data_IF_389306958668
#
_entry.id   IF_389306958668
#
_cell.length_a   1.000
_cell.length_b   1.000
_cell.length_c   1.000
_cell.angle_alpha   90.00
_cell.angle_beta   90.00
_cell.angle_gamma   90.00
#
_symmetry.space_group_name_H-M   'P 1'
#
loop_
_entity.id
_entity.type
_entity.pdbx_description
1 polymer ?
#
# COMPACT_ATOMS: atom_id res chain seq x y z
N UNK A 1 15.42 -42.44 6.79
CA UNK A 1 14.97 -41.87 5.14
C UNK A 1 14.74 -40.71 5.79
N UNK A 2 15.55 -39.20 5.32
CA UNK A 2 15.26 -38.46 5.16
C UNK A 2 15.50 -37.62 3.87
N UNK A 3 14.27 -37.06 3.74
CA UNK A 3 13.77 -36.21 2.11
C UNK A 3 13.93 -34.62 2.13
N UNK A 4 15.13 -34.18 1.94
CA UNK A 4 15.46 -33.28 1.81
C UNK A 4 14.61 -32.87 0.23
N UNK A 5 14.28 -31.63 -0.15
CA UNK A 5 13.76 -31.08 -1.09
C UNK A 5 14.52 -29.81 -1.19
N UNK A 6 14.84 -29.49 -2.38
CA UNK A 6 15.86 -28.32 -2.98
C UNK A 6 15.36 -28.15 -4.12
N UNK A 7 14.79 -26.96 -4.68
CA UNK A 7 14.20 -26.77 -5.85
C UNK A 7 15.38 -25.79 -6.59
N UNK A 8 15.79 -26.15 -7.41
CA UNK A 8 16.90 -25.22 -8.90
C UNK A 8 15.72 -24.87 -9.62
N UNK A 9 16.05 -23.44 -9.76
CA UNK A 9 15.03 -22.58 -11.34
C UNK A 9 16.29 -22.84 -11.79
N UNK A 10 16.40 -23.71 -13.07
CA UNK A 10 17.08 -23.79 -14.50
C UNK A 10 16.38 -22.91 -15.37
N UNK A 11 17.45 -21.78 -16.04
CA UNK A 11 17.13 -20.83 -16.91
C UNK A 11 17.23 -21.57 -18.30
N UNK A 12 16.47 -21.49 -19.20
CA UNK A 12 16.56 -21.46 -20.61
C UNK A 12 16.48 -21.00 -21.56
N UNK A 13 17.25 -20.46 -22.39
CA UNK A 13 17.70 -19.99 -23.81
C UNK A 13 17.54 -20.99 -24.68
N UNK A 14 17.09 -20.34 -26.14
CA UNK A 14 16.93 -21.25 -27.27
C UNK A 14 17.30 -20.39 -28.09
N UNK A 15 18.12 -19.48 -28.42
CA UNK A 15 19.28 -19.78 -29.96
C UNK A 15 18.04 -20.03 -31.52
N UNK A 16 18.82 -19.62 -32.17
CA UNK A 16 18.67 -19.14 -34.02
C UNK A 16 18.68 -20.91 -34.70
N UNK A 17 17.99 -20.28 -35.77
CA UNK A 17 18.60 -21.17 -36.85
C UNK A 17 17.93 -20.76 -38.46
N UNK A 18 19.05 -20.19 -39.21
CA UNK A 18 18.92 -19.75 -40.42
C UNK A 18 18.13 -21.18 -41.28
N UNK A 19 17.77 -20.96 -42.65
CA UNK A 19 18.30 -21.06 -44.06
C UNK A 19 16.89 -21.05 -45.30
N UNK A 20 16.92 -19.94 -46.02
CA UNK A 20 17.26 -20.11 -47.09
C UNK A 20 16.10 -20.90 -48.65
N UNK A 21 15.79 -20.06 -49.46
CA UNK A 21 15.53 -20.56 -50.37
C UNK A 21 14.17 -19.89 -51.25
N UNK A 22 13.56 -19.57 -52.24
CA UNK A 22 14.25 -18.79 -53.70
C UNK A 22 12.98 -18.64 -54.66
N UNK A 23 13.15 -17.37 -55.25
CA UNK A 23 13.04 -16.96 -57.26
C UNK A 23 11.29 -17.22 -57.10
N UNK A 24 11.34 -15.40 -58.08
CA UNK A 24 10.27 -15.03 -59.07
C UNK A 24 9.31 -14.68 -59.09
N UNK A 25 8.82 -13.63 -59.41
CA UNK A 25 7.95 -12.77 -60.44
C UNK A 25 7.63 -11.57 -61.01
N UNK A 26 8.42 -10.77 -61.54
CA UNK A 26 7.33 -9.42 -61.89
C UNK A 26 6.49 -8.30 -61.88
N UNK A 27 6.42 -7.58 -61.65
CA UNK A 27 6.57 -6.26 -62.95
C UNK A 27 6.18 -4.71 -62.19
N UNK A 28 6.69 -4.04 -62.52
CA UNK A 28 6.63 -1.81 -62.98
C UNK A 28 5.50 -1.60 -62.31
N UNK A 29 5.34 -0.71 -61.94
CA UNK A 29 5.37 0.93 -62.17
C UNK A 29 5.66 1.81 -61.06
N UNK A 30 6.07 2.69 -61.31
CA UNK A 30 6.01 4.21 -60.79
C UNK A 30 5.19 4.45 -60.80
N UNK A 31 4.79 5.74 -59.52
CA UNK A 31 4.29 6.61 -59.57
C UNK A 31 3.37 7.24 -57.98
N UNK A 32 4.45 8.63 -57.51
CA UNK A 32 3.85 9.68 -56.76
C UNK A 32 3.44 9.24 -55.05
N UNK A 33 4.30 10.62 -54.73
CA UNK A 33 4.04 11.16 -53.37
C UNK A 33 3.86 11.16 -52.19
N UNK A 34 4.79 11.59 -51.43
CA UNK A 34 4.41 11.79 -49.70
C UNK A 34 4.93 10.78 -48.94
N UNK A 35 6.22 10.96 -48.59
CA UNK A 35 6.89 10.48 -47.19
C UNK A 35 5.63 10.53 -46.16
N UNK A 36 4.74 9.56 -46.20
CA UNK A 36 4.18 9.29 -44.99
C UNK A 36 5.00 8.93 -43.46
N UNK A 37 5.74 10.10 -42.90
CA UNK A 37 5.99 9.64 -41.55
C UNK A 37 4.74 9.20 -40.76
N UNK A 38 5.15 7.59 -40.71
CA UNK A 38 4.32 6.82 -39.63
C UNK A 38 4.96 7.56 -38.74
N UNK A 39 4.16 7.96 -37.77
CA UNK A 39 4.25 8.93 -36.58
C UNK A 39 3.51 7.86 -35.68
N UNK A 40 4.74 6.84 -34.81
CA UNK A 40 4.35 5.37 -33.63
C UNK A 40 3.72 6.74 -32.66
N UNK A 41 2.74 6.23 -32.63
CA UNK A 41 2.08 7.26 -30.76
C UNK A 41 3.39 6.42 -30.09
N UNK A 42 3.86 7.45 -29.56
CA UNK A 42 4.86 6.94 -28.05
C UNK A 42 3.95 7.15 -26.73
N UNK A 43 3.60 6.10 -26.35
CA UNK A 43 3.01 5.56 -25.20
C UNK A 43 3.17 6.87 -24.60
N UNK A 44 2.34 7.79 -23.82
CA UNK A 44 2.47 8.78 -23.02
C UNK A 44 2.72 10.39 -23.66
N UNK A 45 2.04 10.81 -24.97
CA UNK A 45 0.89 11.87 -24.80
C UNK A 45 -0.22 11.78 -23.84
N UNK A 46 0.42 12.91 -22.85
CA UNK A 46 -0.47 12.96 -21.69
C UNK A 46 -1.62 14.39 -22.49
N UNK A 47 -2.74 13.64 -22.49
CA UNK A 47 -3.91 14.72 -22.68
C UNK A 47 -3.79 15.40 -21.45
N UNK A 48 -3.31 16.82 -22.04
CA UNK A 48 -3.39 18.46 -21.86
C UNK A 48 -5.10 18.42 -20.95
N UNK A 49 -5.46 17.42 -20.78
CA UNK A 49 -7.40 18.32 -20.28
C UNK A 49 -6.36 18.92 -18.69
N UNK A 50 -6.14 19.99 -19.12
CA UNK A 50 -5.62 21.12 -18.14
C UNK A 50 -6.95 21.50 -16.93
N UNK A 51 -7.75 20.42 -16.41
CA UNK A 51 -8.62 21.25 -15.54
C UNK A 51 -7.83 21.76 -14.24
N UNK A 52 -8.01 23.01 -14.33
CA UNK A 52 -8.26 23.90 -13.74
C UNK A 52 -9.02 23.63 -12.37
N UNK A 53 -8.65 22.66 -11.12
CA UNK A 53 -8.54 22.39 -10.19
C UNK A 53 -8.27 23.91 -9.60
N UNK A 54 -9.23 24.56 -9.45
CA UNK A 54 -9.41 25.54 -8.74
C UNK A 54 -9.42 25.08 -7.23
N UNK A 55 -8.33 25.17 -6.97
CA UNK A 55 -8.01 24.73 -5.32
C UNK A 55 -8.43 25.93 -4.42
N UNK A 56 -9.97 26.55 -4.30
CA UNK A 56 -10.09 27.47 -3.53
C UNK A 56 -9.31 27.42 -1.76
N UNK A 57 -8.57 28.25 -1.36
CA UNK A 57 -7.51 28.40 -0.82
C UNK A 57 -8.14 28.60 0.99
N UNK A 58 -9.59 28.06 1.20
CA UNK A 58 -9.95 28.90 2.33
C UNK A 58 -11.17 27.51 2.59
N UNK A 59 -10.58 26.65 3.75
CA UNK A 59 -11.16 25.68 4.27
C UNK A 59 -11.58 24.28 4.34
N UNK A 60 -11.90 24.25 2.79
CA UNK A 60 -12.80 23.13 2.68
C UNK A 60 -12.07 21.96 2.33
N UNK A 61 -10.99 21.58 2.84
CA UNK A 61 -9.91 20.20 2.93
C UNK A 61 -10.77 19.41 4.64
N UNK A 62 -11.01 20.50 5.47
CA UNK A 62 -10.80 19.86 6.61
C UNK A 62 -12.01 18.80 6.91
N UNK A 63 -12.97 19.25 6.14
CA UNK A 63 -14.44 18.42 6.28
C UNK A 63 -14.62 17.63 4.68
N UNK A 64 -13.46 17.24 4.17
CA UNK A 64 -13.91 16.66 2.81
C UNK A 64 -13.71 14.98 3.50
N UNK A 65 -14.83 14.46 3.39
CA UNK A 65 -14.93 12.56 3.59
C UNK A 65 -13.86 11.96 3.14
N UNK A 66 -13.85 12.63 1.71
CA UNK A 66 -12.70 11.77 0.62
C UNK A 66 -11.54 12.06 1.05
N UNK A 67 -11.34 13.39 1.72
CA UNK A 67 -9.76 13.68 1.90
C UNK A 67 -9.48 13.12 3.44
N UNK A 68 -9.92 12.92 4.39
CA UNK A 68 -9.93 12.21 5.57
C UNK A 68 -9.44 10.59 4.92
N UNK A 69 -10.67 9.97 4.62
CA UNK A 69 -10.76 8.45 3.80
C UNK A 69 -9.00 8.22 3.24
N UNK A 70 -8.80 9.39 2.75
CA UNK A 70 -7.32 9.16 2.10
C UNK A 70 -6.19 9.32 2.54
N UNK A 71 -6.28 10.41 3.72
CA UNK A 71 -5.41 10.41 4.92
C UNK A 71 -5.16 9.08 5.74
N UNK A 72 -6.35 8.59 5.76
CA UNK A 72 -6.61 7.41 7.46
C UNK A 72 -5.91 6.39 6.40
N UNK A 73 -5.80 6.03 5.15
CA UNK A 73 -5.63 4.43 4.58
C UNK A 73 -4.44 5.05 4.08
N UNK A 74 -3.58 5.76 3.63
CA UNK A 74 -2.35 6.17 4.30
C UNK A 74 -1.54 6.48 5.28
N UNK A 75 -2.33 6.91 6.19
CA UNK A 75 -1.93 6.79 7.61
C UNK A 75 -1.72 5.02 7.94
N UNK A 76 -2.86 4.37 7.75
CA UNK A 76 -2.61 2.94 8.37
C UNK A 76 -1.63 2.40 7.38
N UNK A 77 -1.19 2.40 6.18
CA UNK A 77 -0.19 2.01 5.12
C UNK A 77 1.22 2.32 5.81
N UNK A 78 1.14 3.36 6.24
CA UNK A 78 2.84 4.10 6.92
C UNK A 78 2.96 3.25 8.14
N UNK A 79 2.42 3.20 8.67
CA UNK A 79 1.68 2.12 10.24
C UNK A 79 2.44 0.78 9.95
N UNK A 80 1.65 0.58 9.04
CA UNK A 80 2.35 -0.60 8.58
C UNK A 80 3.99 -1.11 8.42
N UNK A 81 4.25 -0.24 7.61
CA UNK A 81 5.88 0.32 7.10
C UNK A 81 6.76 0.51 8.76
N UNK A 82 5.99 1.29 9.80
CA UNK A 82 6.29 1.42 10.85
C UNK A 82 6.83 -0.23 11.63
N UNK A 83 5.71 -0.58 11.66
CA UNK A 83 5.63 -2.15 12.32
C UNK A 83 6.92 -2.75 11.88
N UNK A 84 6.82 -3.37 10.74
CA UNK A 84 8.03 -4.03 9.90
C UNK A 84 9.80 -3.36 10.46
N UNK A 85 9.59 -2.50 10.26
CA UNK A 85 11.13 -1.71 11.17
C UNK A 85 10.93 -1.96 12.29
N UNK A 86 9.85 -1.64 13.57
CA UNK A 86 10.45 -2.09 14.62
C UNK A 86 10.43 -3.49 15.39
N UNK A 87 9.69 -3.99 14.42
CA UNK A 87 10.07 -5.57 14.79
C UNK A 87 11.73 -6.71 14.16
N UNK A 88 12.11 -5.43 13.23
CA UNK A 88 13.21 -5.43 13.20
C UNK A 88 14.35 -5.51 14.06
N UNK A 89 13.75 -3.98 14.69
CA UNK A 89 14.76 -3.01 15.74
C UNK A 89 14.39 -3.97 16.99
N UNK A 90 13.16 -4.63 17.43
CA UNK A 90 13.01 -5.11 18.15
C UNK A 90 12.23 -4.42 19.61
N UNK A 91 11.73 -3.36 19.07
CA UNK A 91 11.11 -2.36 19.70
C UNK A 91 9.39 -2.88 19.67
N UNK A 92 9.00 -4.14 20.27
CA UNK A 92 7.96 -4.35 20.89
C UNK A 92 7.21 -3.99 21.14
N UNK A 93 7.32 -2.74 21.96
CA UNK A 93 6.32 -1.52 22.26
C UNK A 93 5.78 -0.68 21.34
N UNK A 94 6.41 -0.06 20.77
CA UNK A 94 6.34 0.83 19.48
C UNK A 94 5.56 -0.34 18.62
N UNK A 95 5.74 -1.35 17.82
CA UNK A 95 4.93 -2.15 17.18
C UNK A 95 3.65 -2.27 17.75
N UNK A 96 3.31 -2.96 19.16
CA UNK A 96 1.77 -2.94 19.41
C UNK A 96 1.02 -1.43 19.36
N UNK A 97 1.85 -0.38 19.62
CA UNK A 97 1.00 1.00 19.37
C UNK A 97 0.99 1.05 17.95
N UNK A 98 1.47 0.86 17.05
CA UNK A 98 1.27 0.93 15.55
C UNK A 98 0.70 0.42 14.73
N UNK A 99 0.58 -1.15 15.70
CA UNK A 99 -0.55 -1.76 15.03
C UNK A 99 -1.97 -1.37 15.40
N UNK A 100 -2.10 -1.03 16.62
CA UNK A 100 -3.18 -0.28 16.87
C UNK A 100 -3.99 1.30 16.08
N UNK A 101 -2.47 1.98 16.42
CA UNK A 101 -2.99 3.37 15.59
C UNK A 101 -3.51 2.90 13.64
N UNK A 102 -2.85 1.61 13.19
CA UNK A 102 -3.12 1.50 12.15
C UNK A 102 -4.97 0.39 11.97
N UNK A 103 -4.90 0.09 13.04
CA UNK A 103 -6.39 -0.91 12.88
C UNK A 103 -7.45 0.37 13.23
N UNK A 104 -7.02 0.98 13.95
CA UNK A 104 -8.19 2.58 14.24
C UNK A 104 -8.13 3.27 12.84
N UNK A 105 -7.18 3.20 12.54
CA UNK A 105 -7.36 4.15 10.91
C UNK A 105 -7.88 3.55 9.98
N UNK A 106 -7.61 2.41 10.03
CA UNK A 106 -8.79 1.58 8.98
C UNK A 106 -10.15 1.01 9.69
N UNK A 107 -10.17 0.75 10.66
CA UNK A 107 -12.06 1.14 10.96
C UNK A 107 -12.22 2.14 10.72
N UNK A 108 -11.74 3.52 10.97
CA UNK A 108 -12.40 4.84 10.55
C UNK A 108 -12.61 5.26 9.30
N UNK A 109 -11.61 4.60 8.18
CA UNK A 109 -11.92 4.30 6.78
C UNK A 109 -13.02 4.03 6.36
N UNK A 110 -12.80 2.02 6.85
CA UNK A 110 -14.31 1.53 6.24
C UNK A 110 -15.76 2.12 6.94
N UNK A 111 -15.58 2.98 8.46
CA UNK A 111 -16.71 4.04 8.25
C UNK A 111 -17.05 4.84 7.34
N UNK A 112 -16.29 5.73 7.36
CA UNK A 112 -16.24 6.70 6.25
C UNK A 112 -16.78 5.44 4.56
N UNK A 113 -16.03 4.51 4.18
CA UNK A 113 -16.45 3.94 2.97
C UNK A 113 -17.60 2.99 2.63
N UNK A 114 -18.43 2.76 4.21
CA UNK A 114 -19.38 1.98 4.42
C UNK A 114 -20.61 2.50 3.69
N UNK A 115 -20.54 3.75 3.23
CA UNK A 115 -21.62 4.48 2.15
C UNK A 115 -21.77 3.38 0.80
N UNK A 116 -20.74 3.00 0.19
CA UNK A 116 -21.13 2.60 -0.70
C UNK A 116 -20.61 0.95 -1.32
N UNK A 117 -19.85 -0.05 -0.61
CA UNK A 117 -19.49 -1.15 -0.95
C UNK A 117 -19.19 -2.33 -0.13
N UNK A 118 -20.15 -3.61 -0.92
CA UNK A 118 -20.81 -5.04 -0.11
C UNK A 118 -19.72 -6.01 0.06
N UNK A 119 -18.31 -5.60 -0.82
CA UNK A 119 -17.45 -6.47 -1.41
C UNK A 119 -15.96 -7.04 -0.32
N UNK A 120 -16.05 -5.93 0.67
CA UNK A 120 -15.09 -5.92 1.70
C UNK A 120 -14.38 -7.04 2.21
N UNK A 121 -14.78 -8.35 2.47
CA UNK A 121 -14.99 -9.09 4.07
C UNK A 121 -13.94 -9.84 3.90
N UNK A 122 -13.07 -10.87 2.71
CA UNK A 122 -12.35 -11.27 2.61
C UNK A 122 -11.02 -10.94 3.13
N UNK A 123 -10.63 -10.22 1.57
CA UNK A 123 -9.50 -9.32 2.68
C UNK A 123 -9.45 -8.33 3.97
N UNK A 124 -10.24 -8.32 4.15
CA UNK A 124 -10.48 -7.60 5.62
C UNK A 124 -10.05 -8.54 6.68
N UNK A 125 -10.58 -10.03 6.53
CA UNK A 125 -9.82 -11.16 7.51
C UNK A 125 -8.62 -11.31 7.51
N UNK A 126 -8.12 -11.55 5.80
CA UNK A 126 -6.79 -11.71 6.03
C UNK A 126 -5.74 -11.01 6.83
N UNK A 127 -5.87 -9.91 6.61
CA UNK A 127 -5.00 -8.32 7.57
C UNK A 127 -5.52 -8.76 8.38
N UNK A 128 -6.55 -8.84 8.97
CA UNK A 128 -6.72 -9.04 9.89
C UNK A 128 -6.04 -10.17 11.06
N UNK A 129 -6.08 -11.36 10.63
CA UNK A 129 -5.12 -12.91 10.90
C UNK A 129 -3.90 -12.49 10.69
N UNK A 130 -3.70 -11.49 9.67
CA UNK A 130 -2.02 -11.12 10.23
C UNK A 130 -1.71 -10.34 10.65
N UNK A 131 -2.17 -9.29 11.45
CA UNK A 131 -2.24 -8.38 12.25
C UNK A 131 -2.44 -8.96 13.60
N UNK A 132 -2.77 -10.11 13.63
CA UNK A 132 -3.33 -10.49 15.02
C UNK A 132 -1.99 -11.43 15.49
N UNK A 133 -1.34 -12.23 14.34
CA UNK A 133 -0.18 -13.10 14.61
C UNK A 133 0.69 -12.10 15.28
N UNK A 134 1.26 -11.35 14.15
CA UNK A 134 2.42 -10.06 14.80
C UNK A 134 1.79 -10.01 16.22
N UNK A 135 0.82 -9.49 16.42
CA UNK A 135 0.52 -8.68 17.73
C UNK A 135 0.74 -10.04 18.96
N UNK A 136 0.39 -11.52 18.65
CA UNK A 136 0.66 -12.52 19.23
C UNK A 136 2.10 -12.50 19.81
N UNK A 137 3.04 -12.85 18.33
CA UNK A 137 4.38 -12.59 18.48
C UNK A 137 5.21 -11.36 19.06
N UNK A 138 4.47 -10.30 19.06
CA UNK A 138 5.48 -9.06 19.88
C UNK A 138 4.68 -9.50 21.36
N UNK A 139 3.75 -9.48 21.85
CA UNK A 139 3.33 -10.10 23.07
C UNK A 139 3.98 -11.05 23.94
N UNK A 140 4.54 -12.50 23.01
CA UNK A 140 5.39 -13.45 23.52
C UNK A 140 6.55 -12.98 23.54
N UNK A 141 7.49 -12.44 22.53
CA UNK A 141 8.51 -11.95 22.30
C UNK A 141 8.68 -10.99 24.09
N UNK A 142 7.22 -9.92 24.20
CA UNK A 142 7.63 -9.37 25.49
C UNK A 142 7.89 -10.41 26.96
N UNK A 143 6.52 -11.75 26.70
CA UNK A 143 6.37 -12.39 27.93
C UNK A 143 7.94 -13.10 28.50
N UNK A 144 8.46 -12.80 27.22
CA UNK A 144 10.16 -13.47 27.25
C UNK A 144 11.34 -12.97 28.35
N UNK A 145 11.14 -11.46 28.09
CA UNK A 145 11.92 -10.70 28.91
C UNK A 145 11.74 -10.89 30.62
N UNK A 146 12.98 -11.17 31.20
CA UNK A 146 12.96 -11.62 32.14
C UNK A 146 13.98 -10.59 33.01
N UNK A 147 14.46 -9.34 32.12
CA UNK A 147 14.33 -7.88 32.73
C UNK A 147 13.76 -6.90 32.93
N UNK A 148 13.24 -5.99 34.73
CA UNK A 148 12.57 -5.48 34.46
C UNK A 148 12.98 -3.97 33.44
N UNK A 149 14.09 -3.42 33.22
CA UNK A 149 14.64 -2.69 32.97
C UNK A 149 14.15 -2.80 30.85
N UNK A 150 13.68 -4.02 30.57
CA UNK A 150 13.36 -3.96 29.05
C UNK A 150 12.10 -4.07 29.10
N UNK A 151 11.61 -4.74 30.09
CA UNK A 151 10.07 -4.52 30.25
C UNK A 151 9.73 -3.55 30.40
N UNK A 152 10.26 -2.12 31.13
CA UNK A 152 10.03 -0.66 31.25
C UNK A 152 10.03 -0.17 30.04
N UNK A 153 11.09 -0.56 29.44
CA UNK A 153 11.03 -0.34 27.63
C UNK A 153 10.22 -0.54 26.99
N UNK A 154 9.57 -1.34 26.99
CA UNK A 154 9.01 -1.86 26.11
C UNK A 154 7.50 -0.85 26.45
N UNK A 155 6.95 -1.10 27.67
CA UNK A 155 6.36 0.11 28.22
C UNK A 155 6.39 1.18 27.90
N UNK A 156 7.16 1.88 27.84
CA UNK A 156 7.45 3.47 27.41
C UNK A 156 7.48 3.69 25.87
N UNK A 157 7.48 2.92 24.90
CA UNK A 157 7.58 2.81 24.10
C UNK A 157 6.51 2.45 23.26
N UNK A 158 5.39 2.03 24.32
CA UNK A 158 3.69 1.76 23.79
C UNK A 158 3.22 2.84 23.99
N UNK A 159 3.87 4.23 25.14
CA UNK A 159 3.16 5.11 25.28
C UNK A 159 3.93 7.00 24.56
N UNK A 160 4.82 6.78 23.95
CA UNK A 160 5.26 7.44 23.60
C UNK A 160 4.32 7.92 22.38
N UNK A 161 3.98 9.11 21.94
CA UNK A 161 2.76 9.69 20.90
C UNK A 161 3.77 10.69 20.34
N UNK A 162 3.85 10.45 18.71
CA UNK A 162 4.35 11.65 18.05
C UNK A 162 3.00 13.27 18.03
N UNK A 163 3.37 14.24 17.38
CA UNK A 163 2.80 15.04 17.41
C UNK A 163 1.35 14.79 15.77
N UNK A 164 2.06 13.75 15.21
CA UNK A 164 1.48 13.49 13.57
C UNK A 164 0.70 12.75 14.14
N UNK A 165 0.93 11.48 15.19
CA UNK A 165 0.02 10.16 15.85
C UNK A 165 -1.20 10.92 16.62
N UNK A 166 -0.87 12.01 17.31
CA UNK A 166 -2.41 13.00 17.73
C UNK A 166 -3.14 13.77 16.82
N UNK A 167 -2.51 13.94 15.57
CA UNK A 167 -3.31 14.68 15.05
C UNK A 167 -3.77 13.57 13.86
N UNK A 168 -3.17 12.49 13.82
CA UNK A 168 -4.17 11.50 12.77
C UNK A 168 -5.17 10.58 13.96
N UNK A 169 -5.18 10.70 15.30
CA UNK A 169 -6.10 10.40 16.33
C UNK A 169 -7.27 11.35 16.33
N UNK A 170 -6.84 12.42 16.10
CA UNK A 170 -7.79 13.66 16.38
C UNK A 170 -9.08 13.03 14.74
N UNK A 171 -8.05 13.06 13.73
CA UNK A 171 -8.83 13.10 12.29
C UNK A 171 -10.16 11.58 12.72
N UNK A 172 -8.92 10.22 13.72
CA UNK A 172 -10.13 8.97 13.68
C UNK A 172 -11.28 9.22 14.72
N UNK A 173 -11.13 10.17 16.10
CA UNK A 173 -12.13 10.76 16.43
C UNK A 173 -13.11 11.41 16.12
N UNK A 174 -13.03 12.42 15.08
CA UNK A 174 -13.85 13.15 14.71
C UNK A 174 -14.96 11.98 13.22
N UNK A 175 -14.05 11.40 12.98
CA UNK A 175 -14.75 10.03 12.58
C UNK A 175 -15.34 9.52 13.19
N UNK A 176 -15.21 9.07 14.19
CA UNK A 176 -16.01 8.72 15.15
C UNK A 176 -17.92 9.08 15.89
N UNK A 177 -17.11 10.78 15.83
CA UNK A 177 -18.51 11.35 16.78
C UNK A 177 -19.62 11.57 15.78
N UNK A 178 -18.88 11.92 14.29
CA UNK A 178 -19.61 12.31 13.11
C UNK A 178 -20.90 11.32 12.75
N UNK A 179 -20.69 9.64 13.00
CA UNK A 179 -21.21 8.88 12.86
C UNK A 179 -22.73 8.49 14.00
N UNK A 180 -22.63 9.33 14.58
CA UNK A 180 -24.19 9.36 15.77
C UNK A 180 -24.75 10.29 15.68
N UNK A 181 -24.39 11.51 14.76
CA UNK A 181 -25.88 12.55 14.53
C UNK A 181 -26.03 12.48 12.88
N UNK A 182 -26.77 11.37 12.70
CA UNK A 182 -27.46 10.80 11.66
C UNK A 182 -28.84 10.03 11.53
#
# INVERSE_FOLDING_TARGET
ALRSNTIHRRVQATTNSDHTNEQDKSSTTTINNEKSKVIVPLPYQGTRHSSKILIDNKNHLTNDKRLKSIILHKAAAAYFCLVDRNEKEKNYGSCLRYLQLALNCYSAELKLQSMDHNNSSTECKKLLSYIMSIAGDCRLMIAHVTSTEEEEKHREQYYIMNDVDLEIQKVIDEVGINANSS
#
